data_IF_742109804791
#
_entry.id   IF_742109804791
#
_cell.length_a   1.000
_cell.length_b   1.000
_cell.length_c   1.000
_cell.angle_alpha   90.00
_cell.angle_beta   90.00
_cell.angle_gamma   90.00
#
_symmetry.space_group_name_H-M   'P 1'
#
loop_
_entity.id
_entity.type
_entity.pdbx_description
1 polymer ?
#
# COMPACT_ATOMS: atom_id res chain seq x y z
N UNK A 1 -37.29 -27.20 8.61
CA UNK A 1 -37.90 -25.67 8.63
C UNK A 1 -39.17 -25.88 7.31
N UNK A 2 -40.19 -25.32 7.56
CA UNK A 2 -41.66 -25.23 6.22
C UNK A 2 -40.91 -24.39 5.18
N UNK A 3 -40.98 -25.26 3.96
CA UNK A 3 -40.78 -24.08 2.77
C UNK A 3 -41.49 -22.73 2.83
N UNK A 4 -42.93 -22.57 3.10
CA UNK A 4 -43.61 -21.48 3.20
C UNK A 4 -42.46 -20.56 3.99
N UNK A 5 -41.83 -20.55 5.38
CA UNK A 5 -41.30 -19.70 5.78
C UNK A 5 -39.63 -18.73 5.03
N UNK A 6 -39.37 -20.14 4.16
CA UNK A 6 -37.87 -20.09 3.58
C UNK A 6 -38.71 -18.72 2.80
N UNK A 7 -39.75 -18.78 1.83
CA UNK A 7 -40.47 -18.00 0.88
C UNK A 7 -40.76 -16.50 1.76
N UNK A 8 -41.39 -16.49 2.97
CA UNK A 8 -41.57 -15.23 3.61
C UNK A 8 -40.19 -14.42 3.79
N UNK A 9 -39.07 -15.25 4.21
CA UNK A 9 -38.21 -14.46 4.45
C UNK A 9 -37.49 -13.77 3.31
N UNK A 10 -37.76 -14.90 2.27
CA UNK A 10 -36.96 -14.11 0.83
C UNK A 10 -38.05 -12.99 0.23
N UNK A 11 -38.71 -12.72 0.71
CA UNK A 11 -39.67 -11.77 0.34
C UNK A 11 -39.35 -10.60 0.98
N UNK A 12 -39.44 -11.01 2.43
CA UNK A 12 -39.02 -9.83 3.41
C UNK A 12 -38.18 -9.13 3.07
N UNK A 13 -36.72 -9.81 2.93
CA UNK A 13 -35.53 -9.24 2.64
C UNK A 13 -35.61 -8.33 0.89
N UNK A 14 -36.14 -9.01 -0.17
CA UNK A 14 -36.62 -8.04 -1.05
C UNK A 14 -37.28 -7.13 -1.06
N UNK A 15 -38.23 -6.98 -0.08
CA UNK A 15 -39.14 -5.72 -0.34
C UNK A 15 -37.80 -4.73 0.62
N UNK A 16 -37.25 -4.96 1.71
CA UNK A 16 -36.31 -4.24 2.46
C UNK A 16 -35.34 -3.46 1.61
N UNK A 17 -34.64 -4.90 0.52
CA UNK A 17 -33.76 -3.88 -0.55
C UNK A 17 -34.46 -2.97 -1.25
N UNK A 18 -35.98 -3.00 -2.11
CA UNK A 18 -36.67 -2.28 -2.80
C UNK A 18 -36.96 -0.95 -2.29
N UNK A 19 -36.94 -1.04 -0.38
CA UNK A 19 -37.33 0.25 0.02
C UNK A 19 -36.32 0.83 0.79
N UNK A 20 -34.92 0.51 0.37
CA UNK A 20 -33.22 1.01 0.49
C UNK A 20 -33.25 1.49 -1.01
N UNK A 21 -33.30 0.83 -1.99
CA UNK A 21 -33.11 1.34 -3.57
C UNK A 21 -33.91 2.89 -3.36
N UNK A 22 -34.96 2.48 -3.30
CA UNK A 22 -36.14 4.21 -3.71
C UNK A 22 -35.74 5.11 -2.55
N UNK A 23 -34.73 4.83 -1.88
CA UNK A 23 -34.14 6.10 -0.93
C UNK A 23 -32.92 6.58 -0.43
N UNK A 24 -31.71 5.73 -1.55
CA UNK A 24 -30.51 6.18 -1.96
C UNK A 24 -30.95 7.76 -1.92
N UNK A 25 -31.38 8.07 -3.29
CA UNK A 25 -31.17 9.32 -3.61
C UNK A 25 -31.05 10.40 -2.28
N UNK A 26 -31.87 10.19 -1.52
CA UNK A 26 -32.25 11.13 -0.32
C UNK A 26 -31.45 10.69 1.15
N UNK A 27 -30.87 9.34 0.80
CA UNK A 27 -29.84 8.69 2.33
C UNK A 27 -28.65 8.37 1.26
N UNK A 28 -27.93 8.72 0.61
CA UNK A 28 -26.55 7.92 0.09
C UNK A 28 -25.54 7.75 0.92
N UNK A 29 -25.57 8.01 2.20
CA UNK A 29 -24.84 6.85 2.87
C UNK A 29 -25.10 5.63 3.40
N UNK A 30 -26.47 5.31 2.68
CA UNK A 30 -26.27 4.08 3.13
C UNK A 30 -25.67 2.65 2.11
N UNK A 31 -25.18 3.47 0.76
CA UNK A 31 -24.13 2.99 0.23
C UNK A 31 -23.45 2.12 0.82
N UNK A 32 -22.65 2.95 1.77
CA UNK A 32 -21.33 2.70 2.71
C UNK A 32 -21.50 1.81 3.43
N UNK A 33 -22.91 1.68 3.96
CA UNK A 33 -23.15 1.35 5.43
C UNK A 33 -24.18 -0.09 5.09
N UNK A 34 -25.58 0.15 4.18
CA UNK A 34 -26.54 -0.92 4.67
C UNK A 34 -26.59 -1.69 3.45
N UNK A 35 -26.31 -1.62 2.26
CA UNK A 35 -25.98 -2.27 0.88
C UNK A 35 -25.01 -3.55 0.65
N UNK A 36 -24.01 -3.40 1.73
CA UNK A 36 -23.13 -4.25 1.33
C UNK A 36 -22.54 -5.20 2.85
N UNK A 37 -23.30 -5.36 3.54
CA UNK A 37 -22.97 -5.79 4.67
C UNK A 37 -22.89 -7.30 5.15
N UNK A 38 -21.74 -8.39 5.40
CA UNK A 38 -21.31 -8.94 6.13
C UNK A 38 -22.34 -10.49 5.91
N UNK A 39 -23.53 -10.67 5.32
CA UNK A 39 -24.14 -11.25 4.66
C UNK A 39 -25.28 -11.22 3.58
N UNK A 40 -25.02 -9.99 3.08
CA UNK A 40 -26.02 -9.49 1.99
C UNK A 40 -25.21 -9.25 0.33
N UNK A 41 -23.89 -9.33 0.23
CA UNK A 41 -22.86 -9.03 -0.85
C UNK A 41 -23.37 -10.05 -1.68
N UNK A 42 -23.86 -11.41 -1.16
CA UNK A 42 -24.36 -11.93 -2.38
C UNK A 42 -25.85 -12.06 -3.03
N UNK A 43 -26.80 -10.97 -2.45
CA UNK A 43 -27.84 -11.28 -2.25
C UNK A 43 -28.11 -9.76 -3.65
N UNK A 44 -27.73 -8.92 -3.83
CA UNK A 44 -28.11 -7.58 -4.56
C UNK A 44 -27.35 -8.55 -5.92
N UNK A 45 -25.84 -9.10 -6.55
CA UNK A 45 -25.30 -9.59 -7.25
C UNK A 45 -26.12 -10.64 -7.69
N UNK A 46 -27.18 -11.34 -7.33
CA UNK A 46 -27.61 -12.45 -7.10
C UNK A 46 -28.68 -12.08 -7.82
N UNK A 47 -29.80 -10.71 -7.10
CA UNK A 47 -30.92 -10.32 -7.82
C UNK A 47 -31.10 -9.86 -9.19
N UNK A 48 -29.50 -9.01 -9.41
CA UNK A 48 -28.92 -8.96 -11.11
C UNK A 48 -28.74 -9.72 -11.81
N UNK A 49 -27.93 -11.03 -11.04
CA UNK A 49 -27.96 -12.44 -12.56
C UNK A 49 -29.33 -13.13 -12.51
N UNK A 50 -30.24 -12.80 -11.38
CA UNK A 50 -31.68 -13.71 -11.66
C UNK A 50 -32.42 -12.91 -12.77
N UNK A 51 -32.27 -11.89 -12.84
CA UNK A 51 -32.85 -10.92 -13.72
C UNK A 51 -32.41 -10.88 -14.81
N UNK A 52 -31.49 -11.72 -15.10
CA UNK A 52 -30.88 -11.76 -16.46
C UNK A 52 -31.53 -12.88 -16.82
N UNK A 53 -31.86 -14.08 -16.02
CA UNK A 53 -32.34 -15.21 -16.58
C UNK A 53 -34.23 -15.11 -16.94
N UNK A 54 -34.60 -14.04 -16.10
CA UNK A 54 -36.22 -13.58 -16.34
C UNK A 54 -36.50 -12.74 -17.30
N UNK A 55 -36.01 -11.72 -17.34
CA UNK A 55 -35.82 -10.45 -18.57
C UNK A 55 -35.36 -10.64 -19.84
N UNK A 56 -34.16 -11.40 -20.09
CA UNK A 56 -33.57 -11.12 -21.01
C UNK A 56 -32.65 -9.94 -21.51
N UNK A 57 -32.82 -9.23 -20.60
CA UNK A 57 -32.21 -7.64 -21.17
C UNK A 57 -31.13 -7.78 -19.58
N UNK A 58 -29.56 -7.15 -20.91
CA UNK A 58 -28.60 -7.42 -20.00
C UNK A 58 -28.55 -5.76 -18.66
N UNK A 59 -28.97 -6.60 -17.52
CA UNK A 59 -28.13 -4.98 -16.43
C UNK A 59 -27.19 -6.14 -16.54
N UNK A 60 -25.73 -4.94 -16.64
CA UNK A 60 -24.39 -6.03 -16.10
C UNK A 60 -24.28 -4.89 -14.67
N UNK A 61 -23.89 -6.13 -13.93
CA UNK A 61 -22.96 -5.44 -12.73
C UNK A 61 -22.45 -4.13 -12.68
N UNK A 62 -21.77 -3.73 -13.57
CA UNK A 62 -21.35 -2.40 -13.71
C UNK A 62 -22.49 -1.12 -13.82
N UNK A 63 -23.27 -1.63 -14.74
CA UNK A 63 -24.31 -0.47 -14.35
C UNK A 63 -24.94 0.08 -13.33
N UNK A 64 -24.80 -1.10 -12.22
CA UNK A 64 -25.45 -0.80 -11.41
C UNK A 64 -24.13 -0.32 -10.36
N UNK A 65 -23.05 -0.97 -10.24
CA UNK A 65 -22.17 0.28 -9.78
C UNK A 65 -22.05 1.43 -10.31
N UNK A 66 -22.04 1.92 -11.37
CA UNK A 66 -22.15 3.12 -11.93
C UNK A 66 -23.39 4.22 -11.38
N UNK A 67 -24.55 3.32 -11.50
CA UNK A 67 -25.91 4.31 -10.77
C UNK A 67 -25.48 4.72 -9.26
N UNK A 68 -25.29 3.64 -8.74
CA UNK A 68 -24.75 3.82 -7.10
C UNK A 68 -23.78 4.82 -7.10
N UNK A 69 -22.71 4.75 -7.74
CA UNK A 69 -21.70 5.73 -7.51
C UNK A 69 -22.10 6.91 -7.85
N UNK A 70 -23.17 7.52 -9.34
CA UNK A 70 -23.77 8.43 -9.65
C UNK A 70 -24.16 8.91 -8.04
N UNK A 71 -24.72 8.46 -7.48
CA UNK A 71 -25.08 8.65 -6.31
C UNK A 71 -24.22 9.33 -5.32
N UNK A 72 -23.40 8.18 -4.79
CA UNK A 72 -22.29 8.34 -3.96
C UNK A 72 -21.34 9.17 -3.95
N UNK A 73 -20.78 9.21 -5.04
CA UNK A 73 -19.64 10.52 -5.31
C UNK A 73 -19.92 11.67 -5.11
N UNK A 74 -20.92 12.60 -5.47
CA UNK A 74 -21.31 14.14 -4.74
C UNK A 74 -21.52 14.07 -3.56
N UNK A 75 -21.86 12.69 -2.85
CA UNK A 75 -22.09 12.69 -1.25
C UNK A 75 -20.79 13.24 -0.92
N UNK A 76 -19.76 11.84 -1.13
CA UNK A 76 -18.48 11.96 -0.54
C UNK A 76 -17.50 13.15 -1.06
N UNK A 77 -17.82 13.70 -2.04
CA UNK A 77 -17.08 15.25 -2.38
C UNK A 77 -17.58 16.15 -1.43
N UNK A 78 -19.23 16.20 -0.66
CA UNK A 78 -18.95 16.99 0.39
C UNK A 78 -18.82 17.17 1.78
N UNK A 79 -18.44 15.55 1.56
CA UNK A 79 -18.08 15.49 3.27
C UNK A 79 -16.09 15.14 3.18
N UNK A 80 -15.38 14.76 1.89
CA UNK A 80 -13.90 15.19 1.98
C UNK A 80 -13.28 16.63 1.40
N UNK A 81 -14.42 17.44 0.83
CA UNK A 81 -14.37 18.90 0.34
C UNK A 81 -12.92 19.31 -0.49
N UNK A 82 -12.42 19.25 -1.51
CA UNK A 82 -12.05 20.38 -2.52
C UNK A 82 -10.73 18.50 -3.00
N UNK A 83 -11.52 17.33 -2.69
CA UNK A 83 -10.67 16.02 -3.06
C UNK A 83 -11.64 15.88 -4.50
N UNK A 84 -10.71 15.33 -5.50
CA UNK A 84 -11.74 14.85 -6.47
C UNK A 84 -11.61 13.03 -6.62
N UNK A 85 -12.54 12.64 -6.52
CA UNK A 85 -13.34 11.01 -7.05
C UNK A 85 -13.12 10.61 -8.19
N UNK A 86 -12.99 9.37 -8.35
CA UNK A 86 -12.61 8.72 -9.79
C UNK A 86 -12.79 7.00 -9.52
N UNK A 87 -13.08 6.39 -10.24
CA UNK A 87 -13.62 4.60 -9.84
C UNK A 87 -13.48 4.67 -11.76
N UNK A 88 -12.92 2.94 -11.52
CA UNK A 88 -12.72 2.22 -13.35
C UNK A 88 -13.96 1.68 -13.31
N UNK A 89 -15.26 2.32 -14.30
CA UNK A 89 -16.25 1.61 -14.51
C UNK A 89 -16.49 0.35 -15.18
N UNK A 90 -15.00 -0.09 -15.69
CA UNK A 90 -14.51 -1.50 -16.52
C UNK A 90 -14.34 -2.27 -15.46
N UNK A 91 -13.93 -2.39 -13.71
CA UNK A 91 -14.07 -3.24 -13.17
C UNK A 91 -14.92 -3.07 -12.12
N UNK A 92 -15.18 -4.36 -11.82
CA UNK A 92 -16.14 -4.84 -10.33
C UNK A 92 -15.51 -6.03 -9.30
N UNK A 93 -15.86 -5.68 -8.00
CA UNK A 93 -16.09 -4.22 -7.82
C UNK A 93 -14.69 -3.31 -8.20
N UNK A 94 -15.22 -2.05 -8.10
CA UNK A 94 -14.18 -0.75 -8.44
C UNK A 94 -14.17 0.03 -7.01
N UNK A 95 -12.85 0.00 -6.87
CA UNK A 95 -12.22 1.04 -5.18
C UNK A 95 -12.76 2.65 -5.89
N UNK A 96 -13.10 3.31 -4.89
CA UNK A 96 -13.31 4.53 -5.60
C UNK A 96 -11.53 5.34 -5.00
N UNK A 97 -11.40 6.23 -6.30
CA UNK A 97 -9.69 6.68 -5.85
C UNK A 97 -9.96 7.64 -5.41
N UNK A 98 -9.31 8.65 -4.58
CA UNK A 98 -8.74 10.17 -3.89
C UNK A 98 -8.32 10.64 -4.66
N UNK A 99 -8.13 11.44 -5.10
CA UNK A 99 -7.98 12.38 -5.17
C UNK A 99 -7.19 14.52 -5.04
N UNK A 100 -5.91 14.37 -4.03
CA UNK A 100 -6.09 16.01 -4.28
C UNK A 100 -5.20 16.05 -5.56
N UNK A 101 -5.71 17.27 -6.24
CA UNK A 101 -5.24 17.86 -7.86
C UNK A 101 -4.83 16.42 -8.60
N UNK A 102 -3.74 15.96 -9.01
CA UNK A 102 -3.14 15.17 -9.65
C UNK A 102 -2.69 13.98 -8.83
N UNK A 103 -2.48 14.29 -7.59
CA UNK A 103 -1.97 12.89 -7.11
C UNK A 103 -3.24 12.47 -6.05
N UNK A 104 -2.69 11.19 -6.25
CA UNK A 104 -3.64 9.90 -5.39
C UNK A 104 -3.11 9.79 -4.63
N UNK A 105 -4.03 9.90 -3.33
CA UNK A 105 -4.24 9.88 -1.80
C UNK A 105 -4.34 8.78 -1.08
N UNK A 106 -5.27 8.13 -1.94
CA UNK A 106 -5.89 6.61 -1.13
C UNK A 106 -7.26 6.55 -2.20
N UNK A 107 -8.15 5.43 -1.38
CA UNK A 107 -8.97 4.42 -2.29
C UNK A 107 -10.22 4.21 -0.73
N UNK A 108 -11.16 4.41 -1.33
CA UNK A 108 -12.39 3.61 -0.98
C UNK A 108 -12.75 2.01 -1.29
N UNK A 109 -12.52 1.24 -0.59
CA UNK A 109 -13.42 -0.06 -1.25
C UNK A 109 -14.59 -0.52 -0.82
N UNK A 110 -15.81 0.00 -0.98
CA UNK A 110 -17.29 0.15 -0.50
C UNK A 110 -17.57 -1.26 -0.41
N UNK A 111 -17.11 -2.74 -0.87
CA UNK A 111 -17.73 -3.77 -0.62
C UNK A 111 -16.79 -4.66 0.19
N UNK A 112 -15.07 -4.21 0.66
CA UNK A 112 -14.50 -4.89 1.30
C UNK A 112 -14.46 -3.98 2.71
N UNK A 113 -15.19 -3.19 2.24
CA UNK A 113 -15.64 -2.08 3.83
C UNK A 113 -14.02 -1.63 4.37
N UNK A 114 -13.36 -1.38 2.94
CA UNK A 114 -11.93 -0.60 3.90
C UNK A 114 -11.11 0.28 3.28
N UNK A 115 -10.31 1.26 3.71
CA UNK A 115 -10.19 2.20 3.61
C UNK A 115 -8.54 2.75 3.32
N UNK A 116 -8.04 3.07 1.98
CA UNK A 116 -6.22 2.39 1.90
C UNK A 116 -5.93 4.22 1.88
N UNK A 117 -4.88 4.25 2.59
CA UNK A 117 -3.86 5.51 3.11
C UNK A 117 -2.65 5.05 1.55
N UNK A 118 -2.54 5.37 0.16
CA UNK A 118 -1.37 5.78 -0.63
C UNK A 118 -0.46 6.39 0.10
N UNK A 119 1.12 6.01 0.77
CA UNK A 119 2.08 6.71 0.99
C UNK A 119 2.67 7.70 -0.01
N UNK A 120 2.92 9.09 0.31
CA UNK A 120 3.67 9.88 -0.54
C UNK A 120 4.74 9.14 -0.83
N UNK A 121 4.84 9.61 -2.27
CA UNK A 121 5.45 8.48 -3.56
C UNK A 121 7.06 9.18 -2.96
N UNK A 122 7.46 10.41 -2.89
CA UNK A 122 8.51 11.00 -2.83
C UNK A 122 9.23 10.82 -1.50
N UNK A 123 8.50 10.97 -0.40
CA UNK A 123 8.92 10.19 1.28
C UNK A 123 9.15 8.08 0.98
N UNK A 124 8.40 8.09 0.30
CA UNK A 124 8.76 6.40 -0.11
C UNK A 124 10.16 5.84 -0.69
N UNK A 125 10.21 6.61 -2.16
CA UNK A 125 11.59 6.91 -2.74
C UNK A 125 13.15 7.09 -1.76
N UNK A 126 12.79 8.23 -1.35
CA UNK A 126 13.64 8.57 0.27
C UNK A 126 14.18 7.92 1.11
N UNK A 127 13.35 7.81 1.29
CA UNK A 127 12.69 6.20 2.42
C UNK A 127 14.06 4.74 1.88
N UNK A 128 13.34 4.32 0.59
CA UNK A 128 13.83 3.52 -0.07
C UNK A 128 15.57 3.55 -0.40
N UNK A 129 15.86 4.80 -0.75
CA UNK A 129 17.19 5.17 -1.06
C UNK A 129 18.24 5.34 0.15
N UNK A 130 17.53 5.71 1.25
CA UNK A 130 18.23 5.42 2.77
C UNK A 130 18.45 3.74 2.93
N UNK A 131 17.54 2.84 2.94
CA UNK A 131 17.62 1.60 3.01
C UNK A 131 18.66 0.99 2.60
N UNK A 132 18.84 1.36 1.18
CA UNK A 132 20.31 0.90 0.37
C UNK A 132 20.95 1.22 0.75
N UNK A 133 21.67 2.47 1.19
CA UNK A 133 22.83 2.68 1.63
C UNK A 133 23.31 2.14 2.83
N UNK A 134 22.27 2.31 4.09
CA UNK A 134 22.20 1.27 5.45
C UNK A 134 22.74 0.08 5.16
N UNK A 135 21.65 -1.24 3.53
CA UNK A 135 22.38 -1.74 3.27
C UNK A 135 23.68 -1.91 2.99
N UNK A 136 24.25 -1.42 2.07
CA UNK A 136 25.56 -1.88 1.52
C UNK A 136 26.68 -1.19 2.39
N UNK A 137 26.75 -0.15 3.86
CA UNK A 137 27.26 0.36 4.77
C UNK A 137 27.48 -0.85 5.48
N UNK A 138 26.50 -1.64 6.01
CA UNK A 138 26.51 -3.13 6.59
C UNK A 138 27.27 -3.71 5.76
N UNK A 139 27.12 -4.33 4.76
CA UNK A 139 28.19 -5.07 4.17
C UNK A 139 29.38 -4.52 4.20
N UNK A 140 29.64 -3.04 3.94
CA UNK A 140 31.69 -2.81 3.88
C UNK A 140 31.93 -3.09 5.24
N UNK A 141 31.37 -2.56 6.12
CA UNK A 141 30.97 -3.01 7.63
C UNK A 141 31.83 -3.92 7.66
N UNK A 142 31.02 -5.03 7.32
CA UNK A 142 31.34 -6.86 7.16
C UNK A 142 32.77 -7.04 6.88
N UNK A 143 32.95 -6.50 5.97
CA UNK A 143 33.98 -6.87 4.30
C UNK A 143 34.83 -5.58 5.27
N UNK A 144 35.39 -4.83 6.13
CA UNK A 144 36.03 -3.90 6.57
C UNK A 144 36.57 -5.14 7.69
N UNK A 145 35.70 -6.08 8.40
CA UNK A 145 35.85 -6.81 9.79
C UNK A 145 36.44 -8.10 9.15
N UNK A 146 36.65 -8.67 8.47
CA UNK A 146 37.00 -9.17 7.51
C UNK A 146 38.69 -9.03 7.02
N UNK A 147 38.60 -7.78 6.31
CA UNK A 147 40.05 -7.27 6.35
C UNK A 147 41.04 -6.83 7.48
N UNK A 148 40.53 -6.77 8.47
CA UNK A 148 40.97 -6.57 10.01
C UNK A 148 41.45 -8.03 10.43
N UNK A 149 41.14 -8.91 10.32
CA UNK A 149 41.63 -10.69 10.13
C UNK A 149 42.21 -10.60 9.91
N UNK A 150 42.38 -10.47 8.16
CA UNK A 150 43.13 -10.79 6.99
C UNK A 150 44.75 -9.80 7.60
N UNK A 151 45.22 -8.61 7.98
CA UNK A 151 45.52 -8.22 8.60
C UNK A 151 46.54 -8.55 9.61
N UNK A 152 45.60 -8.97 10.55
CA UNK A 152 46.60 -9.85 11.94
C UNK A 152 47.16 -11.18 11.31
N UNK A 153 46.63 -11.73 10.50
CA UNK A 153 46.86 -13.20 9.92
C UNK A 153 46.65 -13.31 8.15
N UNK A 154 47.32 -12.67 7.67
CA UNK A 154 47.41 -13.34 5.88
C UNK A 154 47.04 -14.10 5.17
N UNK A 155 47.42 -15.46 6.38
CA UNK A 155 46.77 -16.54 5.79
C UNK A 155 45.55 -16.94 5.57
N UNK A 156 44.63 -15.86 5.96
CA UNK A 156 43.45 -16.21 6.17
C UNK A 156 42.47 -15.20 4.54
N UNK A 157 43.09 -14.57 4.23
CA UNK A 157 42.94 -13.78 2.63
C UNK A 157 43.21 -15.26 1.84
N UNK A 158 43.64 -16.35 2.47
CA UNK A 158 43.91 -17.48 1.21
C UNK A 158 42.47 -18.58 1.26
N UNK A 159 41.87 -18.51 0.71
CA UNK A 159 40.34 -19.60 0.52
C UNK A 159 41.11 -20.57 0.01
N UNK A 160 41.66 -20.80 -0.58
CA UNK A 160 42.59 -22.01 -1.25
C UNK A 160 43.60 -22.68 -0.67
N UNK A 161 44.02 -23.69 -0.50
CA UNK A 161 45.30 -24.44 -0.44
C UNK A 161 46.56 -23.99 -1.45
N UNK A 162 46.48 -23.08 -2.48
CA UNK A 162 47.59 -22.92 -3.35
C UNK A 162 47.39 -21.32 -3.12
N UNK A 163 46.04 -20.67 -2.93
CA UNK A 163 46.76 -18.95 -2.73
C UNK A 163 47.06 -19.20 -1.46
N UNK A 164 47.08 -20.08 -0.01
CA UNK A 164 47.77 -20.11 1.14
C UNK A 164 49.51 -19.96 0.52
N UNK A 165 49.88 -20.99 0.23
CA UNK A 165 51.10 -21.23 -0.54
C UNK A 165 51.83 -20.20 -0.69
N UNK A 166 51.46 -19.15 -2.17
CA UNK A 166 51.32 -18.32 -2.64
C UNK A 166 51.88 -17.24 -1.56
N UNK A 167 50.62 -16.79 -0.90
CA UNK A 167 50.63 -16.27 -0.28
C UNK A 167 51.78 -16.17 1.03
N UNK A 168 52.52 -17.20 1.33
CA UNK A 168 53.83 -18.13 2.09
C UNK A 168 54.91 -17.47 0.90
N UNK A 169 54.75 -17.32 0.06
CA UNK A 169 56.16 -17.26 -0.73
C UNK A 169 55.88 -15.70 -1.25
N UNK A 170 55.04 -14.84 -0.93
CA UNK A 170 54.80 -13.64 -1.55
C UNK A 170 54.31 -12.69 -0.45
N UNK A 171 54.34 -12.74 0.61
CA UNK A 171 53.79 -11.93 1.95
C UNK A 171 53.58 -10.59 2.05
N UNK A 172 54.66 -10.06 1.25
CA UNK A 172 55.32 -8.43 1.11
C UNK A 172 54.24 -8.34 0.62
N UNK A 173 53.78 -8.41 -0.75
CA UNK A 173 53.16 -8.28 -1.74
C UNK A 173 51.62 -8.55 -1.27
N UNK A 174 50.80 -9.51 -0.83
CA UNK A 174 50.04 -9.81 0.09
C UNK A 174 49.33 -8.96 1.05
N UNK A 175 50.34 -8.01 2.00
CA UNK A 175 50.03 -7.17 3.29
C UNK A 175 49.68 -6.12 2.46
N UNK A 176 50.74 -5.96 1.38
CA UNK A 176 50.21 -4.68 0.66
C UNK A 176 49.08 -4.37 0.26
N UNK A 177 48.86 -5.26 -0.68
CA UNK A 177 47.53 -5.61 -1.20
C UNK A 177 46.07 -5.76 0.15
N UNK A 178 46.11 -5.91 0.88
CA UNK A 178 45.45 -6.21 2.13
C UNK A 178 45.03 -5.14 2.80
N UNK A 179 46.68 -4.56 2.70
CA UNK A 179 46.24 -2.87 3.43
C UNK A 179 45.15 -1.88 2.63
N UNK A 180 46.23 -1.86 1.08
CA UNK A 180 45.14 -0.95 0.36
C UNK A 180 43.88 -1.32 0.54
N UNK A 181 43.36 -2.37 0.32
CA UNK A 181 42.17 -2.66 0.31
C UNK A 181 41.23 -2.43 1.36
N UNK A 182 42.14 -2.39 2.63
CA UNK A 182 41.72 -2.04 4.00
C UNK A 182 41.35 -0.76 3.80
N UNK A 183 41.84 0.01 3.68
CA UNK A 183 42.36 1.40 3.60
C UNK A 183 40.94 2.31 2.29
N UNK A 184 40.75 1.46 1.18
CA UNK A 184 39.88 1.65 0.40
C UNK A 184 38.02 1.74 1.02
N UNK A 185 37.99 0.12 1.73
CA UNK A 185 37.15 0.16 3.13
C UNK A 185 36.73 1.09 3.65
N UNK A 186 37.71 1.56 4.61
CA UNK A 186 37.20 2.62 5.02
C UNK A 186 37.41 3.75 4.67
N UNK A 187 37.84 4.36 3.68
CA UNK A 187 37.60 5.55 2.99
C UNK A 187 35.91 5.49 2.20
N UNK A 188 35.56 4.36 1.77
CA UNK A 188 34.35 3.77 1.31
C UNK A 188 33.42 4.44 2.83
N UNK A 189 33.78 3.46 3.94
CA UNK A 189 33.02 3.77 4.73
C UNK A 189 32.49 4.81 5.19
N UNK A 190 33.23 6.27 5.35
CA UNK A 190 33.38 7.57 5.70
C UNK A 190 32.19 8.06 4.64
N UNK A 191 32.52 7.83 3.59
CA UNK A 191 31.50 8.67 2.34
C UNK A 191 30.05 7.82 2.50
N UNK A 192 29.57 6.51 2.79
CA UNK A 192 28.67 5.82 3.01
C UNK A 192 28.09 6.34 4.18
N UNK A 193 28.81 7.12 5.56
CA UNK A 193 28.04 7.53 6.26
C UNK A 193 27.77 8.93 6.33
N UNK A 194 28.49 9.77 5.57
CA UNK A 194 28.52 11.08 5.24
C UNK A 194 27.40 10.99 3.95
N UNK A 195 26.36 10.14 3.43
CA UNK A 195 25.68 9.82 2.29
C UNK A 195 24.34 9.59 3.06
N UNK A 196 24.56 8.61 4.72
CA UNK A 196 23.58 8.32 4.98
C UNK A 196 23.11 9.04 5.49
N UNK A 197 24.19 10.54 6.43
CA UNK A 197 23.72 11.31 7.08
C UNK A 197 23.06 12.44 6.11
N UNK A 198 23.28 12.89 5.18
CA UNK A 198 22.92 13.72 4.05
C UNK A 198 21.52 13.15 3.45
N UNK A 199 21.14 12.10 3.34
CA UNK A 199 19.91 11.38 3.12
C UNK A 199 19.21 11.29 4.14
N UNK A 200 19.39 11.34 5.27
CA UNK A 200 18.82 11.00 6.77
C UNK A 200 17.83 12.70 7.02
N UNK A 201 18.70 13.44 6.58
CA UNK A 201 18.48 15.29 6.94
C UNK A 201 17.31 15.52 5.63
N UNK A 202 17.33 14.70 4.25
CA UNK A 202 16.53 14.55 3.59
C UNK A 202 14.96 13.92 3.41
N UNK A 203 15.55 12.71 4.12
CA UNK A 203 13.97 12.02 4.50
C UNK A 203 13.39 13.23 5.82
N UNK A 204 13.77 13.68 6.72
CA UNK A 204 13.30 14.23 7.58
C UNK A 204 12.45 15.94 6.79
N UNK A 205 13.38 16.68 6.19
CA UNK A 205 12.71 17.82 5.00
C UNK A 205 11.66 17.57 4.19
N UNK A 206 11.58 16.06 3.72
CA UNK A 206 10.57 15.59 2.84
C UNK A 206 9.35 15.09 3.84
N UNK A 207 9.67 14.55 4.77
CA UNK A 207 8.41 14.03 6.27
C UNK A 207 7.59 16.05 6.53
N UNK A 208 8.29 16.34 6.81
CA UNK A 208 7.77 17.68 7.56
C UNK A 208 7.12 18.45 6.26
N UNK A 209 7.28 18.48 4.94
CA UNK A 209 6.81 19.13 3.88
C UNK A 209 5.46 17.73 3.34
N UNK A 210 5.94 16.52 3.75
CA UNK A 210 4.03 15.48 3.56
C UNK A 210 3.07 15.46 4.56
N UNK A 211 3.99 16.12 5.69
CA UNK A 211 3.17 15.95 7.07
C UNK A 211 1.55 16.73 7.14
N UNK A 212 1.57 17.50 6.27
CA UNK A 212 0.30 17.99 5.97
C UNK A 212 -0.95 17.03 5.61
N UNK A 213 -0.39 16.35 4.43
CA UNK A 213 -0.84 15.47 3.68
C UNK A 213 -1.12 14.16 4.18
N UNK A 214 -0.44 13.78 5.06
CA UNK A 214 -0.38 12.50 6.05
C UNK A 214 -2.04 12.97 7.05
N UNK A 215 -1.83 14.54 7.73
CA UNK A 215 -2.90 14.67 8.35
C UNK A 215 -4.31 14.59 8.06
N UNK A 216 -4.08 14.70 6.49
CA UNK A 216 -5.48 15.07 5.63
C UNK A 216 -5.81 13.71 5.06
N UNK A 217 -5.01 12.76 5.05
CA UNK A 217 -5.31 11.57 4.83
C UNK A 217 -5.80 11.22 5.69
N UNK A 218 -5.18 11.00 6.95
CA UNK A 218 -5.54 10.47 8.38
C UNK A 218 -7.23 10.74 8.65
N UNK A 219 -7.15 12.64 8.35
CA UNK A 219 -9.15 13.23 8.77
C UNK A 219 -9.87 12.35 7.64
N UNK A 220 -9.71 12.17 6.71
CA UNK A 220 -10.59 11.49 5.85
C UNK A 220 -10.39 9.52 6.35
N UNK A 221 -9.56 9.51 6.38
CA UNK A 221 -9.75 8.01 6.63
C UNK A 221 -10.56 7.78 8.12
N UNK A 222 -10.21 8.69 9.25
CA UNK A 222 -11.30 8.96 10.26
C UNK A 222 -12.84 8.92 10.16
N UNK A 223 -13.16 9.47 9.11
CA UNK A 223 -14.90 9.54 8.69
C UNK A 223 -14.80 8.08 8.55
N UNK A 224 -14.18 7.97 7.39
CA UNK A 224 -14.94 6.40 7.22
C UNK A 224 -14.80 5.21 8.03
N UNK A 225 -13.90 5.10 9.01
CA UNK A 225 -13.60 4.20 10.54
C UNK A 225 -14.61 4.71 11.26
N UNK A 226 -14.94 5.98 11.75
CA UNK A 226 -15.58 6.18 13.04
C UNK A 226 -17.55 6.09 12.53
N UNK A 227 -17.18 6.98 10.79
CA UNK A 227 -19.00 7.20 10.75
C UNK A 227 -19.52 5.39 10.33
N UNK A 228 -18.04 5.28 9.57
CA UNK A 228 -18.93 3.58 8.56
C UNK A 228 -18.23 2.40 9.01
N UNK A 229 -17.26 2.40 9.84
CA UNK A 229 -16.59 1.16 10.37
C UNK A 229 -16.12 0.64 9.53
N UNK A 230 -15.05 1.19 8.15
CA UNK A 230 -14.27 1.05 7.35
C UNK A 230 -13.13 0.61 8.71
N UNK A 231 -12.28 -0.34 7.97
CA UNK A 231 -10.81 -1.21 8.29
C UNK A 231 -9.84 -0.05 7.79
N UNK A 232 -9.20 0.62 8.35
CA UNK A 232 -8.16 1.82 7.57
C UNK A 232 -6.76 0.73 7.50
N UNK A 233 -6.33 0.69 6.25
CA UNK A 233 -5.09 0.25 5.77
C UNK A 233 -4.61 1.16 5.23
N UNK A 234 -2.76 0.64 5.59
CA UNK A 234 -1.74 2.06 4.88
C UNK A 234 -1.22 0.87 3.59
N UNK A 235 -1.30 1.05 2.44
CA UNK A 235 -0.82 0.37 1.33
C UNK A 235 0.76 0.25 2.19
N UNK A 236 0.90 -1.10 1.82
CA UNK A 236 2.35 -1.39 2.39
C UNK A 236 3.13 -1.26 1.69
N UNK A 237 4.49 -0.99 1.63
CA UNK A 237 5.73 -1.09 0.56
C UNK A 237 5.48 -2.36 0.38
N UNK A 238 5.22 -2.65 -0.95
CA UNK A 238 5.78 -4.15 -1.65
C UNK A 238 7.16 -4.04 -2.27
N UNK A 239 7.54 -4.53 -1.16
CA UNK A 239 9.01 -5.10 -1.21
C UNK A 239 9.47 -5.73 -2.41
#
# INVERSE_FOLDING_TARGET
MKFDNVLIEAINKTNQYIALFMNLEENPEWILTELFSGESDNLLTRIIESSQELTGEYAEVHDLQDELYKILIPYLETLIKGMSLVYDAENYPAPIQIFEGEREIGWINIYEKTFTIIPHEDLRQELNYLRELEKEYNQNTEEIAKFERYQSNPMEYGDTTMKKINIMFRQNHFNKEIKEKYQGLIENSMELEQNIISQKLRVERTQEGVLPYEEMQYDIANIFRDNYKYEVKRQEDEN
#
